data_IF_613411680105
#
_entry.id   IF_613411680105
#
_cell.length_a   1.000
_cell.length_b   1.000
_cell.length_c   1.000
_cell.angle_alpha   90.00
_cell.angle_beta   90.00
_cell.angle_gamma   90.00
#
_symmetry.space_group_name_H-M   'P 1'
#
loop_
_entity.id
_entity.type
_entity.pdbx_description
1 polymer ?
#
# COMPACT_ATOMS: atom_id res chain seq x y z
N UNK A 1 15.96 11.40 -2.34
CA UNK A 1 16.21 9.61 -1.97
C UNK A 1 14.92 9.73 -0.78
N UNK A 2 14.64 8.81 -1.44
CA UNK A 2 13.55 7.86 -0.32
C UNK A 2 13.53 7.79 1.18
N UNK A 3 13.04 7.92 2.45
CA UNK A 3 13.68 7.84 3.70
C UNK A 3 13.21 6.36 4.05
N UNK A 4 12.71 5.46 3.60
CA UNK A 4 12.41 4.18 3.68
C UNK A 4 13.70 3.37 4.32
N UNK A 5 13.89 3.72 5.98
CA UNK A 5 14.81 2.69 6.25
C UNK A 5 14.88 1.61 6.09
N UNK A 6 15.76 0.25 6.56
CA UNK A 6 15.33 -1.08 6.53
C UNK A 6 14.32 -1.46 7.60
N UNK A 7 13.28 -2.08 7.71
CA UNK A 7 12.58 -2.68 9.15
C UNK A 7 11.03 -2.01 9.07
N UNK A 8 10.93 -1.01 7.84
CA UNK A 8 9.33 -0.27 8.00
C UNK A 8 8.33 -1.65 7.56
N UNK A 9 7.09 -1.23 8.55
CA UNK A 9 5.74 -2.34 8.15
C UNK A 9 4.82 -1.37 7.54
N UNK A 10 4.23 -1.49 6.33
CA UNK A 10 3.22 -1.30 5.66
C UNK A 10 2.16 -1.47 5.79
N UNK A 11 0.73 -1.05 5.97
CA UNK A 11 -0.40 -1.02 5.51
C UNK A 11 -0.70 -0.44 4.15
N UNK A 12 -1.34 -1.13 3.35
CA UNK A 12 -1.81 -0.35 2.15
C UNK A 12 -3.08 -0.63 2.13
N UNK A 13 -3.98 0.13 1.73
CA UNK A 13 -5.28 -0.02 1.75
C UNK A 13 -5.51 0.99 0.25
N UNK A 14 -6.76 0.12 -0.10
CA UNK A 14 -7.44 0.68 -1.06
C UNK A 14 -8.73 1.34 -0.56
N UNK A 15 -9.60 2.25 -0.96
CA UNK A 15 -10.67 2.92 -0.82
C UNK A 15 -11.65 2.20 -2.29
N UNK A 16 -12.79 1.12 -1.85
CA UNK A 16 -13.21 0.58 -3.47
C UNK A 16 -14.72 1.89 -3.38
N UNK A 17 -14.63 2.98 -2.82
CA UNK A 17 -15.58 3.68 -3.32
C UNK A 17 -15.31 4.80 -4.38
N UNK A 18 -14.05 5.27 -3.94
CA UNK A 18 -12.97 6.18 -4.47
C UNK A 18 -11.77 5.62 -5.63
N UNK A 19 -11.70 4.75 -5.46
CA UNK A 19 -10.51 3.97 -6.06
C UNK A 19 -9.33 4.43 -5.66
N UNK A 20 -9.25 4.82 -4.56
CA UNK A 20 -7.72 5.01 -4.35
C UNK A 20 -7.28 4.73 -3.02
N UNK A 21 -5.69 4.64 -3.57
CA UNK A 21 -5.06 4.05 -2.32
C UNK A 21 -4.19 4.60 -1.50
N UNK A 22 -3.99 4.43 -0.67
CA UNK A 22 -2.79 4.78 0.57
C UNK A 22 -2.31 3.89 1.02
N UNK A 23 -1.07 4.15 1.85
CA UNK A 23 0.45 3.41 2.82
C UNK A 23 0.21 4.09 3.91
N UNK A 24 -0.17 3.54 4.79
CA UNK A 24 0.20 3.73 6.34
C UNK A 24 1.67 3.12 6.58
N UNK A 25 2.83 4.15 6.92
CA UNK A 25 4.09 3.18 7.94
C UNK A 25 3.72 3.34 9.42
N UNK A 26 3.56 2.00 9.63
CA UNK A 26 2.80 1.36 10.98
C UNK A 26 3.90 1.71 12.26
N UNK A 27 5.02 2.08 11.39
CA UNK A 27 6.57 2.22 12.65
C UNK A 27 6.15 3.91 13.09
N UNK A 28 6.09 4.91 11.70
CA UNK A 28 6.21 6.51 11.98
C UNK A 28 4.85 6.77 12.05
N UNK A 29 3.85 6.28 11.91
CA UNK A 29 2.15 6.51 11.17
C UNK A 29 2.32 7.68 10.42
N UNK A 30 2.98 7.67 9.39
CA UNK A 30 3.05 8.95 8.02
C UNK A 30 2.29 8.03 7.58
N UNK A 31 1.72 8.79 6.62
CA UNK A 31 0.65 8.61 5.42
C UNK A 31 1.26 8.82 3.97
N UNK A 32 1.13 7.77 3.39
CA UNK A 32 1.50 8.50 1.93
C UNK A 32 -0.21 8.06 0.80
N UNK A 33 0.05 9.07 -0.16
CA UNK A 33 -1.01 8.91 -0.96
C UNK A 33 -0.46 8.38 -2.48
N UNK A 34 -0.66 7.61 -3.23
CA UNK A 34 -0.51 7.35 -4.35
C UNK A 34 -1.07 7.83 -5.36
N UNK A 35 -0.72 8.09 -5.95
CA UNK A 35 -1.07 9.22 -7.69
C UNK A 35 -1.14 8.10 -8.70
N UNK A 36 -2.52 7.01 -8.00
CA UNK A 36 -3.09 5.98 -8.63
C UNK A 36 -4.51 5.61 -8.51
N UNK A 37 -5.32 5.47 -9.55
CA UNK A 37 -6.75 5.00 -9.04
C UNK A 37 -6.99 3.66 -9.62
N UNK A 38 -8.24 2.53 -9.17
CA UNK A 38 -8.23 1.30 -9.57
C UNK A 38 -10.19 1.69 -9.08
N UNK A 39 -10.77 1.25 -10.54
CA UNK A 39 -11.87 1.65 -10.87
C UNK A 39 -12.82 -0.29 -10.20
N UNK A 40 -11.99 -1.24 -10.12
CA UNK A 40 -12.59 -2.60 -10.08
C UNK A 40 -11.35 -3.04 -8.39
N UNK A 41 -12.05 -4.04 -7.63
CA UNK A 41 -11.30 -4.54 -6.60
C UNK A 41 -9.90 -5.29 -7.56
N UNK A 42 -10.33 -6.06 -8.54
CA UNK A 42 -9.49 -7.07 -9.54
C UNK A 42 -8.25 -6.44 -9.53
N UNK A 43 -8.54 -5.37 -10.37
CA UNK A 43 -7.34 -3.80 -10.68
C UNK A 43 -6.46 -3.86 -9.43
N UNK A 44 -7.05 -3.56 -8.55
CA UNK A 44 -6.64 -3.33 -7.24
C UNK A 44 -6.07 -4.46 -6.43
N UNK A 45 -6.29 -5.47 -6.66
CA UNK A 45 -5.64 -6.58 -6.01
C UNK A 45 -3.94 -6.68 -6.77
N UNK A 46 -3.97 -6.12 -8.14
CA UNK A 46 -3.11 -6.54 -8.83
C UNK A 46 -2.13 -5.56 -8.89
N UNK A 47 -2.41 -4.36 -8.45
CA UNK A 47 -1.45 -3.31 -8.15
C UNK A 47 -0.73 -3.60 -6.68
N UNK A 48 -1.77 -4.27 -5.97
CA UNK A 48 -1.33 -4.95 -4.66
C UNK A 48 -0.19 -5.88 -4.72
N UNK A 49 -0.32 -6.47 -5.36
CA UNK A 49 0.45 -7.64 -5.48
C UNK A 49 1.85 -7.61 -6.16
N UNK A 50 1.32 -6.82 -7.08
CA UNK A 50 2.98 -6.36 -7.60
C UNK A 50 3.58 -5.51 -7.00
N UNK A 51 3.42 -4.89 -5.42
CA UNK A 51 3.58 -3.81 -5.18
C UNK A 51 4.97 -5.16 -4.23
N UNK A 52 3.63 -5.99 -3.46
CA UNK A 52 4.18 -6.57 -2.48
C UNK A 52 5.80 -7.18 -3.12
N UNK A 53 5.82 -7.30 -4.22
CA UNK A 53 7.04 -8.28 -4.84
C UNK A 53 8.08 -7.28 -4.89
N UNK A 54 7.62 -5.89 -5.10
CA UNK A 54 9.16 -4.93 -5.65
C UNK A 54 9.39 -4.29 -4.82
N UNK A 55 8.85 -4.58 -3.05
CA UNK A 55 9.23 -4.30 -1.71
C UNK A 55 9.73 -5.29 -0.89
N UNK A 56 9.60 -6.90 -1.16
CA UNK A 56 9.76 -8.03 -0.81
C UNK A 56 11.60 -8.16 -1.54
N UNK A 57 11.49 -7.70 -2.97
CA UNK A 57 12.84 -7.81 -3.32
C UNK A 57 13.69 -6.33 -2.91
N UNK A 58 13.37 -5.28 -2.61
CA UNK A 58 14.14 -4.24 -2.14
C UNK A 58 14.12 -4.50 -0.91
N UNK A 59 14.28 -5.44 0.17
CA UNK A 59 14.61 -5.68 1.48
C UNK A 59 13.79 -4.37 2.68
N UNK A 60 13.31 -3.20 1.93
CA UNK A 60 12.76 -2.10 2.50
C UNK A 60 11.53 -2.32 3.20
N UNK A 61 10.85 -2.98 2.91
CA UNK A 61 9.69 -3.45 4.24
C UNK A 61 10.19 -4.70 4.61
N UNK A 62 9.37 -5.41 5.98
CA UNK A 62 9.47 -6.09 6.67
C UNK A 62 7.84 -7.25 6.67
N UNK A 63 6.91 -6.12 6.75
CA UNK A 63 5.46 -6.92 6.69
C UNK A 63 4.78 -5.55 5.72
N UNK A 64 3.60 -6.78 5.12
CA UNK A 64 2.91 -6.01 3.82
C UNK A 64 1.71 -6.19 4.47
N UNK A 65 0.60 -5.40 4.43
CA UNK A 65 -1.33 -5.82 5.03
C UNK A 65 -1.83 -5.23 3.75
N UNK A 66 -2.41 -6.04 2.92
CA UNK A 66 -3.82 -5.26 1.98
C UNK A 66 -4.41 -5.12 2.73
N UNK A 67 -5.58 -4.14 2.39
CA UNK A 67 -6.63 -3.86 3.08
C UNK A 67 -7.53 -3.09 2.15
N UNK A 68 -8.95 -3.47 2.16
CA UNK A 68 -10.15 -3.04 1.27
C UNK A 68 -11.14 -2.56 2.32
N UNK A 69 -11.30 -1.27 1.97
CA UNK A 69 -12.20 -0.37 2.80
C UNK A 69 -13.63 0.05 2.01
N UNK A 70 -14.17 -0.41 2.45
CA UNK A 70 -15.86 -0.36 1.76
C UNK A 70 -16.55 1.33 2.53
N UNK A 71 -16.68 2.07 2.53
CA UNK A 71 -17.24 3.21 3.27
C UNK A 71 -18.99 2.68 2.52
N UNK A 72 -19.35 2.45 3.88
CA UNK A 72 -20.97 2.39 3.74
C UNK A 72 -21.33 3.75 3.77
#
# INVERSE_FOLDING_TARGET
MSRIAPGHTFRISWIENTGEFYAIDLMTNEIYLFDITCNTREEAEAHMEGWAEILAKKRYIEKYFPEIISLS
#
